data_IF_367854767972
#
_entry.id   IF_367854767972
#
_cell.length_a   1.000
_cell.length_b   1.000
_cell.length_c   1.000
_cell.angle_alpha   90.00
_cell.angle_beta   90.00
_cell.angle_gamma   90.00
#
_symmetry.space_group_name_H-M   'P 1'
#
loop_
_entity.id
_entity.type
_entity.pdbx_description
1 polymer ?
#
# COMPACT_ATOMS: atom_id res chain seq x y z
N UNK A 1 24.59 1.86 18.60
CA UNK A 1 25.33 1.70 19.67
C UNK A 1 26.27 2.97 19.50
N UNK A 2 27.20 2.31 18.11
CA UNK A 2 27.82 3.77 17.17
C UNK A 2 27.64 5.33 17.51
N UNK A 3 26.21 5.58 17.13
CA UNK A 3 25.81 6.63 16.96
C UNK A 3 25.58 7.70 18.08
N UNK A 4 24.94 6.42 19.36
CA UNK A 4 25.07 7.02 20.65
C UNK A 4 26.42 7.39 21.21
N UNK A 5 27.18 6.64 21.36
CA UNK A 5 28.38 6.90 21.89
C UNK A 5 29.25 8.16 20.77
N UNK A 6 29.20 8.02 19.95
CA UNK A 6 29.83 9.34 18.51
C UNK A 6 28.41 11.09 18.87
N UNK A 7 27.86 10.88 19.23
CA UNK A 7 26.40 11.98 19.69
C UNK A 7 27.17 12.21 21.57
N UNK A 8 27.41 11.32 22.34
CA UNK A 8 27.82 11.71 23.08
C UNK A 8 29.56 12.00 23.76
N UNK A 9 30.11 11.71 22.83
CA UNK A 9 31.41 12.28 22.51
C UNK A 9 31.24 13.86 21.98
N UNK A 10 30.86 13.86 20.97
CA UNK A 10 30.72 15.32 20.60
C UNK A 10 29.94 15.76 21.16
N UNK A 11 28.87 15.75 22.03
CA UNK A 11 28.29 16.77 23.12
C UNK A 11 29.30 17.35 24.09
N UNK A 12 29.96 16.09 24.81
CA UNK A 12 31.42 16.17 25.31
C UNK A 12 32.09 17.06 24.96
N UNK A 13 32.74 17.00 23.90
CA UNK A 13 33.66 17.75 23.14
C UNK A 13 33.20 19.05 22.52
N UNK A 14 31.93 19.45 22.96
CA UNK A 14 31.46 20.81 22.91
C UNK A 14 30.66 21.63 21.68
N UNK A 15 30.95 20.17 20.61
CA UNK A 15 30.72 20.18 19.28
C UNK A 15 28.88 20.23 19.27
N UNK A 16 28.54 19.42 19.85
CA UNK A 16 26.87 19.43 19.87
C UNK A 16 26.19 20.45 21.17
N UNK A 17 25.08 20.94 21.73
CA UNK A 17 24.88 21.48 22.81
C UNK A 17 24.42 20.49 23.66
N UNK A 18 24.86 21.17 25.00
CA UNK A 18 25.04 20.04 26.04
C UNK A 18 24.04 19.76 26.34
N UNK A 19 22.88 20.14 26.18
CA UNK A 19 21.20 19.80 26.48
C UNK A 19 20.90 18.91 25.27
N UNK A 20 21.94 18.62 24.34
CA UNK A 20 21.39 17.46 23.60
C UNK A 20 21.48 15.94 24.02
N UNK A 21 20.89 15.17 24.37
CA UNK A 21 20.99 13.82 25.33
C UNK A 21 21.20 13.02 24.59
N UNK A 22 19.81 11.77 24.20
CA UNK A 22 20.14 10.84 23.25
C UNK A 22 19.66 11.55 21.82
N UNK A 23 20.42 10.83 20.63
CA UNK A 23 20.53 11.38 19.26
C UNK A 23 18.80 10.67 18.73
N UNK A 24 18.28 9.92 19.58
CA UNK A 24 17.09 9.31 18.83
C UNK A 24 16.48 9.33 19.87
N UNK A 25 14.81 9.58 19.57
CA UNK A 25 13.64 10.02 20.37
C UNK A 25 12.90 8.63 20.56
N UNK A 26 13.27 7.84 19.04
CA UNK A 26 12.99 6.21 19.14
C UNK A 26 13.73 5.51 18.08
N UNK A 27 13.85 3.68 18.43
CA UNK A 27 14.47 3.11 17.87
C UNK A 27 12.99 2.37 17.07
N UNK A 28 12.95 1.99 15.93
CA UNK A 28 12.68 0.89 15.08
C UNK A 28 13.55 0.03 14.75
N UNK A 29 13.51 -1.45 15.39
CA UNK A 29 14.42 -2.18 14.96
C UNK A 29 13.84 -3.24 13.81
N UNK A 30 14.13 -3.39 12.81
CA UNK A 30 14.06 -3.77 11.42
C UNK A 30 14.55 -5.66 11.69
N UNK A 31 13.69 -6.24 11.09
CA UNK A 31 13.63 -7.74 10.99
C UNK A 31 14.71 -7.92 10.00
N UNK A 32 15.06 -9.28 10.43
CA UNK A 32 16.41 -10.28 9.32
C UNK A 32 16.21 -10.43 8.16
N UNK A 33 16.84 -9.95 7.20
CA UNK A 33 16.79 -10.50 5.47
C UNK A 33 17.04 -11.73 5.47
N UNK A 34 16.27 -12.83 5.45
CA UNK A 34 16.75 -14.21 5.53
C UNK A 34 16.94 -14.54 3.44
N UNK A 35 18.23 -14.83 3.49
CA UNK A 35 18.34 -16.19 2.24
C UNK A 35 18.25 -17.30 1.83
N UNK A 36 18.04 -18.27 1.15
CA UNK A 36 17.30 -19.32 0.78
C UNK A 36 19.11 -19.67 0.59
N UNK A 37 19.19 -20.74 1.66
CA UNK A 37 20.30 -21.17 2.18
C UNK A 37 20.59 -22.88 1.71
N UNK A 38 21.75 -23.71 0.85
CA UNK A 38 21.97 -24.39 0.82
C UNK A 38 22.64 -25.49 1.43
N UNK A 39 22.63 -26.62 2.05
CA UNK A 39 23.81 -27.25 2.95
C UNK A 39 23.78 -28.88 1.94
N UNK A 40 24.92 -29.18 2.13
CA UNK A 40 25.02 -30.33 1.30
C UNK A 40 24.81 -31.35 2.50
N UNK A 41 23.49 -32.24 2.00
CA UNK A 41 23.49 -33.78 2.89
C UNK A 41 24.24 -34.28 2.98
N UNK A 42 25.22 -34.74 3.23
CA UNK A 42 26.26 -35.70 2.97
C UNK A 42 27.38 -34.49 3.91
N UNK A 43 27.67 -33.38 3.33
CA UNK A 43 28.99 -33.11 4.09
C UNK A 43 28.79 -31.80 5.30
N UNK A 44 27.32 -31.60 5.09
CA UNK A 44 26.38 -30.39 6.36
C UNK A 44 27.46 -29.09 5.75
N UNK A 45 28.27 -28.89 4.84
CA UNK A 45 28.71 -27.45 4.34
C UNK A 45 27.93 -26.68 3.46
N UNK A 46 27.70 -25.53 4.00
CA UNK A 46 27.49 -24.30 3.09
C UNK A 46 27.66 -24.52 1.91
N UNK A 47 26.46 -24.72 0.50
CA UNK A 47 27.08 -24.72 -1.07
C UNK A 47 26.66 -23.49 -1.22
N UNK A 48 27.83 -22.90 -2.61
CA UNK A 48 27.65 -22.17 -3.25
C UNK A 48 26.47 -22.31 -4.81
N UNK A 49 25.93 -21.19 -5.36
CA UNK A 49 24.64 -21.39 -6.21
C UNK A 49 25.36 -21.88 -7.49
N UNK A 50 27.08 -21.70 -7.91
CA UNK A 50 27.00 -22.81 -9.15
C UNK A 50 28.23 -24.63 -8.54
N UNK A 51 27.26 -24.63 -7.63
CA UNK A 51 27.90 -25.81 -6.87
C UNK A 51 26.62 -26.67 -6.84
N UNK A 52 25.65 -26.36 -7.15
CA UNK A 52 24.03 -26.69 -6.96
C UNK A 52 23.93 -26.68 -9.01
N UNK A 53 23.22 -27.80 -9.47
CA UNK A 53 22.86 -27.84 -10.41
C UNK A 53 21.18 -27.30 -11.42
N UNK A 54 21.39 -26.17 -11.90
CA UNK A 54 20.26 -25.51 -11.77
C UNK A 54 18.77 -25.81 -12.62
N UNK A 55 19.23 -27.68 -13.28
CA UNK A 55 17.87 -27.77 -14.10
C UNK A 55 17.69 -28.84 -12.75
N UNK A 56 18.09 -29.78 -12.41
CA UNK A 56 17.43 -30.84 -11.36
C UNK A 56 17.87 -30.49 -9.64
N UNK A 57 18.37 -29.15 -9.53
CA UNK A 57 18.40 -28.62 -8.20
C UNK A 57 19.40 -29.56 -6.85
N UNK A 58 19.96 -30.59 -7.63
CA UNK A 58 20.88 -31.23 -6.51
C UNK A 58 22.36 -30.88 -6.88
N UNK A 59 23.22 -31.34 -5.78
CA UNK A 59 24.64 -31.10 -5.30
C UNK A 59 25.45 -31.71 -6.75
N UNK A 60 26.14 -31.03 -7.78
CA UNK A 60 26.78 -31.86 -8.39
C UNK A 60 27.72 -32.70 -7.95
N UNK A 61 28.55 -32.30 -6.90
CA UNK A 61 29.48 -33.14 -6.52
C UNK A 61 29.22 -34.82 -6.18
N UNK A 62 27.45 -34.68 -5.42
CA UNK A 62 27.40 -35.48 -4.66
C UNK A 62 26.01 -36.58 -5.40
N UNK A 63 25.35 -35.39 -6.20
CA UNK A 63 24.10 -35.89 -6.96
C UNK A 63 23.08 -36.11 -6.30
N UNK A 64 23.09 -35.40 -5.04
CA UNK A 64 22.03 -35.48 -3.85
C UNK A 64 21.46 -34.28 -3.75
N UNK A 65 20.16 -34.45 -3.25
CA UNK A 65 19.47 -32.78 -3.09
C UNK A 65 19.79 -32.37 -1.54
N UNK A 66 20.46 -30.92 -1.76
CA UNK A 66 21.10 -30.21 -0.51
C UNK A 66 19.34 -30.31 0.33
N UNK A 67 19.99 -30.03 1.24
CA UNK A 67 18.82 -29.62 2.63
C UNK A 67 18.84 -27.85 2.31
N UNK A 68 17.55 -27.40 2.22
CA UNK A 68 17.27 -26.09 2.03
C UNK A 68 16.37 -25.65 2.77
N UNK A 69 16.56 -24.10 3.70
CA UNK A 69 15.95 -24.17 4.03
C UNK A 69 16.36 -22.17 3.96
N UNK A 70 15.81 -21.12 5.04
CA UNK A 70 15.76 -19.64 4.83
C UNK A 70 16.29 -19.29 6.24
N UNK A 71 17.65 -19.03 5.82
CA UNK A 71 18.60 -18.54 6.77
C UNK A 71 19.23 -17.03 6.97
N UNK A 72 19.45 -16.05 7.87
CA UNK A 72 20.49 -14.78 7.49
C UNK A 72 21.05 -15.01 6.61
N UNK A 73 21.02 -13.78 5.84
CA UNK A 73 22.02 -13.70 4.64
C UNK A 73 23.53 -13.56 5.41
N UNK A 74 24.27 -14.38 5.49
CA UNK A 74 25.78 -13.52 5.45
C UNK A 74 26.74 -14.54 4.45
N UNK A 75 28.20 -13.99 4.34
CA UNK A 75 28.93 -14.35 3.38
C UNK A 75 29.37 -15.72 3.62
N UNK A 76 29.85 -16.48 4.59
CA UNK A 76 29.79 -17.55 5.22
C UNK A 76 28.85 -18.80 4.54
N UNK A 77 27.61 -18.50 4.30
CA UNK A 77 26.38 -19.11 3.93
C UNK A 77 26.31 -18.78 2.66
N UNK A 78 26.91 -17.87 1.69
CA UNK A 78 26.65 -18.23 0.24
C UNK A 78 25.21 -17.78 -0.12
N UNK A 79 24.30 -17.00 0.94
CA UNK A 79 22.86 -16.91 0.70
C UNK A 79 22.73 -15.43 0.36
N UNK A 80 23.66 -14.45 0.28
CA UNK A 80 23.76 -12.70 0.47
C UNK A 80 22.92 -12.82 -1.16
N UNK A 81 22.17 -11.44 -1.14
CA UNK A 81 22.02 -11.05 -2.76
C UNK A 81 23.33 -9.48 -2.68
N UNK A 82 23.62 -9.15 -3.57
CA UNK A 82 24.22 -8.25 -3.93
C UNK A 82 23.58 -6.75 -4.34
N UNK A 83 23.32 -6.26 -3.21
CA UNK A 83 22.44 -5.02 -3.54
C UNK A 83 22.35 -4.18 -4.84
N UNK A 84 23.74 -3.74 -5.26
CA UNK A 84 24.98 -2.99 -6.25
C UNK A 84 23.97 -3.28 -7.68
N UNK A 85 24.17 -5.07 -7.51
CA UNK A 85 23.44 -5.99 -8.71
C UNK A 85 21.92 -5.78 -9.03
N UNK A 86 21.55 -6.14 -7.82
CA UNK A 86 19.68 -5.83 -8.05
C UNK A 86 19.39 -4.14 -8.19
N UNK A 87 20.04 -3.04 -7.95
CA UNK A 87 19.91 -1.79 -8.51
C UNK A 87 19.94 -2.07 -9.85
N UNK A 88 21.15 -2.21 -10.21
CA UNK A 88 21.82 -2.57 -11.81
C UNK A 88 20.77 -2.99 -12.62
N UNK A 89 19.86 -3.89 -12.30
CA UNK A 89 19.10 -4.67 -12.78
C UNK A 89 17.79 -4.35 -12.61
N UNK A 90 17.21 -3.75 -11.49
CA UNK A 90 15.36 -3.42 -11.10
C UNK A 90 15.04 -2.02 -11.02
N UNK A 91 16.45 -0.82 -10.83
CA UNK A 91 16.43 0.50 -10.41
C UNK A 91 16.46 0.50 -8.96
N UNK A 92 16.90 1.40 -8.34
CA UNK A 92 17.00 1.80 -6.68
C UNK A 92 15.21 1.81 -6.19
N UNK A 93 14.88 2.55 -7.26
CA UNK A 93 13.29 2.66 -6.34
C UNK A 93 12.23 0.90 -6.13
N UNK A 94 12.47 0.64 -7.65
CA UNK A 94 12.35 -0.85 -7.20
C UNK A 94 12.20 -1.68 -5.61
N UNK A 95 13.47 -1.78 -5.66
CA UNK A 95 14.03 -2.41 -4.33
C UNK A 95 13.91 -1.95 -2.90
N UNK A 96 13.57 -0.93 -3.10
CA UNK A 96 13.07 0.02 -1.81
C UNK A 96 11.77 -0.43 -2.05
N UNK A 97 10.70 -0.07 -3.19
CA UNK A 97 9.43 -0.90 -3.24
C UNK A 97 9.21 -2.44 -2.09
N UNK A 98 10.00 -3.53 -3.17
CA UNK A 98 10.28 -4.54 -2.80
C UNK A 98 10.39 -4.88 -1.00
N UNK A 99 11.45 -4.16 -0.76
CA UNK A 99 12.00 -4.46 0.92
C UNK A 99 10.66 -4.20 1.37
N UNK A 100 10.30 -2.60 1.86
CA UNK A 100 9.33 -1.62 2.24
C UNK A 100 7.97 -2.56 2.47
N UNK A 101 7.22 -3.22 1.00
CA UNK A 101 6.21 -4.27 0.87
C UNK A 101 6.44 -5.62 0.93
N UNK A 102 7.66 -6.31 0.97
CA UNK A 102 7.93 -7.55 1.16
C UNK A 102 6.87 -8.28 2.53
N UNK A 103 7.41 -7.67 3.56
CA UNK A 103 7.03 -8.07 4.98
C UNK A 103 6.45 -6.46 5.98
N UNK A 104 6.18 -7.06 7.32
CA UNK A 104 6.03 -6.17 8.34
C UNK A 104 7.94 -5.46 8.60
N UNK A 105 7.94 -4.34 8.68
CA UNK A 105 9.42 -3.77 9.38
C UNK A 105 9.91 -4.49 10.38
N UNK A 106 9.13 -5.35 10.92
CA UNK A 106 9.78 -6.16 12.15
C UNK A 106 9.92 -7.62 11.46
N UNK A 107 9.09 -8.37 10.53
CA UNK A 107 9.18 -9.63 10.74
C UNK A 107 10.49 -9.96 9.56
N UNK A 108 10.62 -11.03 9.95
CA UNK A 108 11.71 -11.33 9.18
C UNK A 108 11.30 -11.48 7.19
N UNK A 109 12.14 -10.92 6.50
CA UNK A 109 11.77 -10.76 4.64
C UNK A 109 12.79 -11.78 4.93
N UNK A 110 11.71 -12.78 4.13
CA UNK A 110 12.03 -14.08 2.84
C UNK A 110 12.89 -13.15 1.56
N UNK A 111 14.14 -13.33 1.24
CA UNK A 111 14.22 -12.37 -0.22
C UNK A 111 13.85 -13.85 -1.23
N UNK A 112 13.32 -13.42 -2.08
CA UNK A 112 12.80 -13.66 -2.98
C UNK A 112 12.98 -13.44 -4.83
N UNK A 113 14.17 -13.13 -5.59
CA UNK A 113 14.17 -12.53 -6.83
C UNK A 113 13.32 -12.26 -7.65
N UNK A 114 11.99 -13.68 -7.81
CA UNK A 114 10.91 -13.27 -8.52
C UNK A 114 9.96 -12.30 -8.26
N UNK A 115 9.71 -12.24 -6.45
CA UNK A 115 8.58 -11.47 -5.90
C UNK A 115 8.84 -10.30 -6.63
N UNK A 116 10.64 -9.54 -7.09
CA UNK A 116 10.88 -8.23 -7.21
C UNK A 116 10.05 -7.48 -8.41
N UNK A 117 9.70 -8.24 -9.10
CA UNK A 117 8.88 -7.83 -10.58
C UNK A 117 7.57 -7.31 -9.99
N UNK A 118 6.71 -7.77 -9.26
CA UNK A 118 5.64 -7.24 -8.57
C UNK A 118 5.34 -5.19 -8.32
N UNK A 119 6.85 -4.94 -7.52
CA UNK A 119 7.12 -3.66 -7.36
C UNK A 119 7.32 -2.69 -8.92
N UNK A 120 7.92 -3.36 -9.84
CA UNK A 120 8.44 -3.02 -11.08
C UNK A 120 7.26 -3.19 -11.92
N UNK A 121 5.98 -4.27 -11.79
CA UNK A 121 4.96 -4.21 -12.60
C UNK A 121 3.93 -2.42 -12.09
N UNK A 122 4.28 -2.84 -10.91
CA UNK A 122 3.27 -1.36 -10.26
C UNK A 122 3.72 0.32 -10.83
N UNK A 123 5.25 0.41 -10.79
CA UNK A 123 5.89 1.58 -10.76
C UNK A 123 5.35 1.59 -12.57
N UNK A 124 5.79 0.61 -13.36
CA UNK A 124 5.14 0.71 -14.63
C UNK A 124 3.80 0.76 -14.93
N UNK A 125 2.58 0.60 -14.46
CA UNK A 125 2.01 0.92 -14.72
C UNK A 125 1.77 1.92 -14.22
N UNK A 126 1.60 2.20 -13.20
CA UNK A 126 1.18 4.03 -12.55
C UNK A 126 2.04 4.80 -13.70
N UNK A 127 3.15 4.47 -14.65
CA UNK A 127 3.99 5.56 -15.74
C UNK A 127 3.04 5.55 -16.98
N UNK A 128 2.35 4.28 -16.94
CA UNK A 128 1.31 4.10 -18.39
C UNK A 128 0.28 4.77 -17.92
N UNK A 129 -0.23 5.12 -16.40
CA UNK A 129 -1.76 5.92 -16.28
C UNK A 129 -1.43 6.99 -16.03
N UNK A 130 -0.09 7.25 -15.99
CA UNK A 130 -0.12 8.99 -15.82
C UNK A 130 0.01 9.41 -17.40
N UNK A 131 0.66 8.76 -18.60
CA UNK A 131 0.83 9.20 -19.61
C UNK A 131 -0.51 9.29 -20.77
N UNK A 132 -1.17 7.82 -20.16
CA UNK A 132 -2.80 8.10 -20.60
C UNK A 132 -3.74 8.99 -20.16
N UNK A 133 -3.01 9.64 -18.96
CA UNK A 133 -4.26 10.80 -18.43
C UNK A 133 -3.69 12.07 -19.10
N UNK A 134 -2.41 12.05 -19.59
CA UNK A 134 -1.57 13.05 -19.95
C UNK A 134 -2.12 13.53 -21.50
N UNK A 135 -2.01 12.02 -22.53
CA UNK A 135 -2.70 12.48 -23.40
C UNK A 135 -4.26 12.27 -23.56
N UNK A 136 -5.38 12.21 -23.13
CA UNK A 136 -6.79 12.43 -22.66
C UNK A 136 -6.68 13.68 -21.90
N UNK A 137 -6.25 14.24 -21.36
CA UNK A 137 -6.23 15.57 -20.73
C UNK A 137 -6.74 16.61 -22.09
N UNK A 138 -7.84 17.18 -21.87
CA UNK A 138 -8.18 18.35 -22.58
C UNK A 138 -7.60 19.84 -22.00
N UNK A 139 -7.47 20.78 -23.16
CA UNK A 139 -7.12 22.06 -22.84
C UNK A 139 -7.55 22.99 -21.63
N UNK A 140 -7.00 22.50 -20.44
CA UNK A 140 -6.98 23.30 -19.19
C UNK A 140 -8.48 23.53 -19.06
N UNK A 141 -8.78 22.51 -17.69
CA UNK A 141 -10.05 23.04 -16.91
C UNK A 141 -9.36 22.52 -15.79
N UNK A 142 -8.47 23.62 -14.90
CA UNK A 142 -7.99 22.97 -13.45
C UNK A 142 -9.62 22.58 -12.95
N UNK A 143 -9.63 21.30 -11.73
CA UNK A 143 -10.85 20.87 -11.31
C UNK A 143 -11.26 22.34 -10.10
N UNK A 144 -12.46 22.74 -10.77
CA UNK A 144 -12.91 23.49 -9.26
C UNK A 144 -12.70 22.91 -7.85
N UNK A 145 -12.19 23.92 -7.80
CA UNK A 145 -12.30 23.56 -5.64
C UNK A 145 -13.45 22.92 -5.59
N UNK A 146 -13.71 21.82 -5.04
CA UNK A 146 -14.97 21.33 -4.40
C UNK A 146 -16.29 22.52 -3.72
N UNK A 147 -16.51 23.39 -4.10
CA UNK A 147 -17.21 24.72 -3.64
C UNK A 147 -18.81 24.37 -3.58
N UNK A 148 -19.11 23.84 -2.65
CA UNK A 148 -20.31 24.05 -2.17
C UNK A 148 -21.20 22.14 -2.43
N UNK A 149 -22.05 21.89 -1.74
CA UNK A 149 -22.49 20.45 -1.76
C UNK A 149 -22.62 19.36 -3.06
N UNK A 150 -21.58 19.29 -3.56
CA UNK A 150 -21.28 18.35 -4.83
C UNK A 150 -21.12 17.12 -4.29
N UNK A 151 -21.49 15.96 -4.21
CA UNK A 151 -21.26 14.58 -3.59
C UNK A 151 -20.04 14.01 -4.64
N UNK A 152 -19.13 14.04 -3.64
CA UNK A 152 -17.59 13.60 -4.25
C UNK A 152 -17.84 12.40 -4.67
N UNK A 153 -16.75 12.06 -5.73
CA UNK A 153 -16.53 10.79 -6.82
C UNK A 153 -16.43 9.54 -6.11
N UNK A 154 -16.58 8.39 -6.00
CA UNK A 154 -16.04 7.58 -5.45
C UNK A 154 -14.10 7.31 -5.92
N UNK A 155 -14.02 7.92 -6.51
CA UNK A 155 -12.32 7.73 -7.03
C UNK A 155 -12.08 9.35 -5.60
N UNK A 156 -12.61 10.02 -6.10
CA UNK A 156 -12.39 11.17 -5.16
C UNK A 156 -12.29 10.84 -3.52
N UNK A 157 -13.23 10.20 -3.25
CA UNK A 157 -13.48 9.43 -1.84
C UNK A 157 -12.68 8.54 -1.68
N UNK A 158 -12.19 7.66 -2.25
CA UNK A 158 -11.15 6.46 -2.35
C UNK A 158 -9.63 7.10 -2.20
N UNK A 159 -9.58 8.60 -2.99
CA UNK A 159 -8.37 8.81 -2.48
C UNK A 159 -7.90 9.34 -1.61
N UNK A 160 -8.81 10.43 -0.73
CA UNK A 160 -8.84 10.98 0.51
C UNK A 160 -8.62 9.95 1.58
N UNK A 161 -9.25 8.66 1.56
CA UNK A 161 -9.34 8.03 2.01
C UNK A 161 -7.79 6.76 2.11
N UNK A 162 -7.12 6.72 1.15
CA UNK A 162 -6.14 6.46 1.30
C UNK A 162 -4.93 7.39 1.27
N UNK A 163 -5.35 8.37 1.38
CA UNK A 163 -4.13 9.56 2.35
C UNK A 163 -4.18 9.08 3.61
N UNK A 164 -5.51 9.44 3.86
CA UNK A 164 -5.37 9.25 5.36
C UNK A 164 -4.92 7.42 6.04
N UNK A 165 -5.40 6.78 5.49
CA UNK A 165 -4.59 4.82 5.91
C UNK A 165 -3.06 5.00 5.60
N UNK A 166 -2.68 5.63 4.77
CA UNK A 166 -0.92 5.70 4.29
C UNK A 166 -0.17 6.33 4.94
N UNK A 167 -0.97 7.75 5.79
CA UNK A 167 -0.55 8.60 7.06
C UNK A 167 -0.35 8.36 8.06
N UNK A 168 -1.40 7.52 8.51
CA UNK A 168 -1.73 6.61 9.86
C UNK A 168 -0.02 5.31 9.74
N UNK A 169 -0.61 4.76 8.48
CA UNK A 169 0.42 4.16 8.52
C UNK A 169 2.14 4.16 8.59
N UNK A 170 2.48 5.20 8.22
CA UNK A 170 3.54 6.14 7.90
C UNK A 170 4.39 6.10 9.27
N UNK A 171 3.17 7.10 10.24
CA UNK A 171 2.79 8.05 11.59
C UNK A 171 3.00 7.61 12.61
N UNK A 172 2.00 5.99 12.40
CA UNK A 172 1.90 5.50 13.92
C UNK A 172 1.99 3.77 13.62
N UNK A 173 2.14 3.24 13.07
CA UNK A 173 1.80 1.52 12.82
C UNK A 173 3.47 1.24 12.11
N UNK A 174 3.77 1.91 11.18
CA UNK A 174 4.98 1.88 10.52
C UNK A 174 4.55 0.75 9.72
N UNK A 175 3.05 -0.10 9.34
CA UNK A 175 2.93 -0.54 8.57
C UNK A 175 2.94 -0.37 6.90
N UNK A 176 4.26 -0.30 6.44
CA UNK A 176 4.79 0.43 5.36
C UNK A 176 4.38 -0.69 4.31
N UNK A 177 4.18 -1.97 4.12
CA UNK A 177 3.34 -2.98 3.19
C UNK A 177 1.92 -3.04 2.83
N UNK A 178 1.22 -2.57 4.32
CA UNK A 178 -0.23 -2.14 4.23
C UNK A 178 -0.47 -0.43 3.44
N UNK A 179 0.66 0.61 3.66
CA UNK A 179 0.40 1.44 2.79
C UNK A 179 0.88 1.02 1.01
N UNK A 180 2.29 0.62 1.06
CA UNK A 180 2.17 -0.04 -0.73
C UNK A 180 0.52 -0.50 -1.01
N UNK A 181 0.32 -1.24 -0.03
CA UNK A 181 -1.02 -2.05 -0.91
C UNK A 181 -2.07 -1.32 -1.14
N UNK A 182 -2.37 -0.06 0.05
CA UNK A 182 -3.07 0.78 -0.45
C UNK A 182 -3.07 1.58 -1.49
N UNK A 183 -1.88 1.86 -1.91
CA UNK A 183 -0.82 2.73 -3.40
C UNK A 183 -1.85 1.98 -4.30
N UNK A 184 -1.30 1.04 -4.65
CA UNK A 184 -1.77 -0.19 -5.52
C UNK A 184 -3.52 -0.59 -5.69
N UNK A 185 -4.07 -0.34 -4.21
CA UNK A 185 -5.39 -0.23 -4.89
C UNK A 185 -5.92 1.26 -5.00
N UNK A 186 -5.44 2.47 -5.36
CA UNK A 186 -5.75 3.43 -5.38
C UNK A 186 -5.17 3.80 -7.38
N UNK A 187 -4.43 2.91 -7.64
CA UNK A 187 -3.76 2.80 -8.70
C UNK A 187 -4.52 2.16 -9.99
N UNK A 188 -5.57 0.86 -9.40
CA UNK A 188 -6.56 0.45 -9.58
C UNK A 188 -7.60 1.16 -10.14
N UNK A 189 -8.33 1.68 -8.76
CA UNK A 189 -9.61 2.24 -8.85
C UNK A 189 -8.66 3.45 -10.25
N UNK A 190 -7.84 4.22 -10.32
CA UNK A 190 -7.34 4.97 -11.31
C UNK A 190 -7.64 4.63 -12.41
N UNK A 191 -7.32 3.36 -12.73
CA UNK A 191 -6.90 2.77 -14.00
C UNK A 191 -8.11 1.95 -14.47
N UNK A 192 -9.42 2.03 -13.39
CA UNK A 192 -10.95 1.71 -13.99
C UNK A 192 -11.90 2.82 -13.86
N UNK A 193 -11.06 4.42 -13.87
CA UNK A 193 -11.93 5.46 -13.64
C UNK A 193 -12.63 5.32 -15.47
N UNK A 194 -14.08 5.89 -15.64
CA UNK A 194 -14.30 5.74 -16.73
C UNK A 194 -13.41 6.94 -17.53
N UNK A 195 -13.85 7.90 -17.56
CA UNK A 195 -12.67 9.39 -17.59
C UNK A 195 -11.60 9.39 -17.49
N UNK A 196 -10.36 9.08 -17.83
CA UNK A 196 -8.85 9.14 -17.78
C UNK A 196 -8.35 10.66 -17.61
N UNK A 197 -9.03 11.15 -18.70
CA UNK A 197 -8.30 12.86 -19.03
C UNK A 197 -9.25 13.70 -17.51
N UNK A 198 -9.80 13.21 -16.86
CA UNK A 198 -10.53 14.14 -15.83
C UNK A 198 -10.07 14.78 -15.02
N UNK A 199 -10.35 15.65 -13.96
CA UNK A 199 -9.58 16.65 -12.83
C UNK A 199 -9.48 15.93 -11.82
N UNK A 200 -10.85 14.37 -11.63
CA UNK A 200 -10.37 13.48 -10.58
C UNK A 200 -9.31 12.34 -10.33
N UNK A 201 -9.13 12.05 -11.43
CA UNK A 201 -8.15 10.97 -12.09
C UNK A 201 -6.94 12.07 -11.81
N UNK A 202 -6.79 13.44 -12.58
CA UNK A 202 -5.09 14.11 -12.48
C UNK A 202 -4.76 14.18 -10.11
N UNK A 203 -5.95 14.69 -9.92
CA UNK A 203 -5.81 15.15 -8.23
C UNK A 203 -5.63 13.65 -8.01
N UNK A 204 -5.74 12.36 -8.39
CA UNK A 204 -5.82 11.39 -7.55
C UNK A 204 -4.23 10.97 -7.64
N UNK A 205 -3.58 11.22 -8.99
CA UNK A 205 -2.43 10.82 -10.19
C UNK A 205 -1.37 11.38 -8.78
N UNK A 206 -1.43 12.78 -8.91
CA UNK A 206 -0.57 13.79 -7.59
C UNK A 206 -0.98 13.33 -6.53
N UNK A 207 -1.92 13.12 -5.71
CA UNK A 207 -1.73 12.77 -4.40
C UNK A 207 -1.29 11.16 -4.31
N UNK A 208 -1.14 9.99 -5.02
CA UNK A 208 -0.24 9.28 -5.24
C UNK A 208 0.98 9.19 -5.42
N UNK A 209 1.21 10.00 -6.19
CA UNK A 209 2.58 10.28 -6.66
C UNK A 209 3.11 10.56 -5.24
N UNK A 210 2.45 12.06 -4.38
CA UNK A 210 3.08 12.48 -3.33
C UNK A 210 3.22 11.17 -1.95
N UNK A 211 2.22 10.82 -2.14
CA UNK A 211 1.82 9.53 -1.33
C UNK A 211 2.92 8.14 -1.84
N UNK A 212 3.57 8.47 -2.38
CA UNK A 212 4.71 7.47 -2.95
C UNK A 212 5.69 7.44 -3.01
N UNK A 213 6.13 8.91 -3.12
CA UNK A 213 7.64 9.65 -3.13
C UNK A 213 8.64 9.23 -1.84
N UNK A 214 8.19 8.70 -0.66
CA UNK A 214 9.20 8.22 0.39
C UNK A 214 9.35 6.88 0.19
N UNK A 215 8.81 5.83 -0.66
CA UNK A 215 8.94 4.87 -1.63
C UNK A 215 9.78 4.79 -2.10
N UNK A 216 9.20 5.96 -3.27
CA UNK A 216 10.07 5.38 -4.31
C UNK A 216 10.71 7.04 -5.05
N UNK A 217 11.34 7.51 -4.00
CA UNK A 217 11.71 9.05 -4.54
C UNK A 217 12.06 9.58 -5.64
N UNK A 218 13.21 8.88 -6.81
CA UNK A 218 13.05 9.29 -7.97
C UNK A 218 12.31 8.96 -8.90
N UNK A 219 11.19 7.95 -9.10
CA UNK A 219 10.38 7.81 -9.36
C UNK A 219 9.41 9.02 -9.27
N UNK A 220 9.10 8.98 -8.39
CA UNK A 220 8.14 10.23 -8.01
C UNK A 220 8.28 11.48 -7.87
N UNK A 221 9.26 12.07 -8.58
CA UNK A 221 10.33 12.59 -8.99
C UNK A 221 10.00 13.18 -10.06
N UNK A 222 9.94 11.96 -11.16
CA UNK A 222 9.88 12.46 -12.68
C UNK A 222 8.29 12.13 -13.18
N UNK A 223 7.86 11.50 -12.35
CA UNK A 223 6.40 11.60 -12.59
C UNK A 223 5.42 12.83 -11.86
N UNK A 224 5.67 13.33 -11.17
CA UNK A 224 5.30 14.21 -10.09
C UNK A 224 5.53 15.55 -11.69
N UNK A 225 7.04 15.79 -12.12
CA UNK A 225 7.14 16.76 -13.29
C UNK A 225 6.86 16.24 -14.34
N UNK A 226 5.87 15.15 -14.88
CA UNK A 226 5.30 14.72 -15.74
C UNK A 226 3.96 14.98 -15.53
N UNK A 227 3.29 14.86 -14.91
CA UNK A 227 1.67 15.79 -14.62
C UNK A 227 1.49 17.09 -13.86
N UNK A 228 2.52 17.64 -13.64
CA UNK A 228 2.10 19.10 -13.03
C UNK A 228 2.44 20.04 -13.95
N UNK A 229 1.52 21.29 -14.05
CA UNK A 229 1.62 22.11 -15.05
C UNK A 229 2.76 23.33 -14.83
N UNK A 230 3.24 23.22 -13.27
CA UNK A 230 4.08 24.02 -13.34
C UNK A 230 5.33 22.94 -13.13
N UNK A 231 6.35 23.32 -13.53
CA UNK A 231 7.46 22.83 -13.16
C UNK A 231 8.97 22.72 -12.30
N UNK A 232 7.77 23.70 -11.66
CA UNK A 232 9.16 24.42 -10.76
C UNK A 232 8.68 23.83 -9.43
N UNK A 233 7.88 23.09 -9.61
CA UNK A 233 7.67 22.56 -7.79
C UNK A 233 8.09 21.17 -7.77
N UNK A 234 8.69 20.66 -6.79
CA UNK A 234 9.70 19.51 -6.58
C UNK A 234 8.64 18.75 -5.95
N UNK A 235 8.12 17.36 -6.08
CA UNK A 235 7.26 16.64 -5.32
C UNK A 235 7.49 16.53 -4.24
N UNK A 236 8.67 17.09 -3.31
CA UNK A 236 9.13 17.47 -1.89
C UNK A 236 8.51 18.29 -1.33
N UNK A 237 8.54 19.33 -2.42
CA UNK A 237 7.80 20.85 -2.04
C UNK A 237 6.62 21.06 -1.82
N UNK A 238 5.95 19.95 -2.82
CA UNK A 238 4.45 19.86 -3.06
C UNK A 238 3.89 19.73 -1.52
N UNK A 239 4.31 19.10 -0.98
CA UNK A 239 3.77 19.20 0.70
C UNK A 239 3.04 17.66 0.65
N UNK A 240 2.59 16.99 2.09
CA UNK A 240 2.54 15.70 1.82
C UNK A 240 0.76 15.99 1.98
N UNK A 241 -0.08 15.17 1.31
CA UNK A 241 -1.58 15.36 0.93
C UNK A 241 -2.61 14.85 2.51
N UNK A 242 -3.10 15.70 2.41
CA UNK A 242 -3.98 16.00 3.58
C UNK A 242 -5.31 15.25 3.11
N UNK A 243 -5.98 14.47 3.83
CA UNK A 243 -7.47 13.70 3.49
C UNK A 243 -8.25 14.83 4.17
N UNK A 244 -9.55 15.56 3.31
CA UNK A 244 -10.35 16.08 3.65
C UNK A 244 -11.91 15.31 4.32
N UNK A 245 -12.17 15.88 5.54
CA UNK A 245 -13.06 15.25 6.56
C UNK A 245 -14.75 15.34 5.94
N UNK A 246 -14.78 16.55 5.04
CA UNK A 246 -16.32 16.71 4.07
C UNK A 246 -15.96 15.25 3.31
N UNK A 247 -14.92 15.13 2.67
CA UNK A 247 -15.11 13.95 2.08
C UNK A 247 -14.86 12.77 2.39
N UNK A 248 -14.32 12.67 3.23
CA UNK A 248 -14.33 10.83 4.00
C UNK A 248 -15.83 10.59 4.94
N UNK A 249 -16.69 11.68 4.93
CA UNK A 249 -17.80 11.19 4.82
C UNK A 249 -18.83 10.54 4.24
N UNK A 250 -18.45 10.64 2.84
CA UNK A 250 -18.71 9.95 2.13
C UNK A 250 -18.24 8.10 1.47
N UNK A 251 -17.21 7.58 2.64
CA UNK A 251 -16.64 6.78 2.56
C UNK A 251 -18.18 5.67 2.83
N UNK A 252 -17.64 4.24 2.14
CA UNK A 252 -18.43 3.12 2.57
C UNK A 252 -18.44 2.89 3.46
N UNK A 253 -19.05 2.26 4.30
CA UNK A 253 -19.52 1.84 5.31
C UNK A 253 -20.05 0.47 5.28
N UNK A 254 -19.48 -0.57 5.58
CA UNK A 254 -19.67 -1.85 4.43
C UNK A 254 -20.58 -2.60 5.63
N UNK A 255 -22.03 -2.94 5.31
CA UNK A 255 -22.79 -4.34 5.98
C UNK A 255 -22.72 -5.53 5.62
N UNK A 256 -23.29 -6.48 6.53
CA UNK A 256 -22.84 -8.18 5.85
C UNK A 256 -24.22 -8.42 5.75
N UNK A 257 -24.83 -9.49 5.03
CA UNK A 257 -26.37 -9.53 4.89
C UNK A 257 -26.26 -10.47 4.79
N UNK A 258 -27.47 -11.28 5.75
CA UNK A 258 -28.06 -12.15 5.97
C UNK A 258 -29.08 -12.14 6.00
N UNK A 259 -29.37 -13.84 5.18
CA UNK A 259 -30.78 -14.43 4.53
C UNK A 259 -30.98 -15.73 5.53
N UNK A 260 -32.00 -15.61 6.28
CA UNK A 260 -32.29 -16.68 7.05
C UNK A 260 -30.99 -17.41 7.65
N UNK A 261 -30.49 -16.34 8.78
CA UNK A 261 -29.44 -16.84 9.43
C UNK A 261 -27.78 -17.36 8.59
N UNK A 262 -27.91 -16.86 7.30
CA UNK A 262 -27.07 -17.64 6.44
C UNK A 262 -26.37 -16.06 5.97
N UNK A 263 -24.85 -15.70 6.39
CA UNK A 263 -24.50 -15.01 5.19
C UNK A 263 -24.57 -14.69 3.84
N UNK A 264 -24.82 -14.04 3.13
CA UNK A 264 -25.12 -13.85 1.39
C UNK A 264 -24.97 -12.77 0.71
N UNK A 265 -24.14 -12.18 1.26
CA UNK A 265 -23.41 -11.02 0.76
C UNK A 265 -23.30 -9.73 1.09
N UNK A 266 -23.00 -8.86 1.01
CA UNK A 266 -22.49 -7.21 1.58
C UNK A 266 -23.13 -5.90 0.74
N UNK A 267 -23.69 -5.70 1.53
CA UNK A 267 -24.01 -3.97 0.87
C UNK A 267 -23.38 -2.90 1.54
N UNK A 268 -23.55 -1.40 1.58
CA UNK A 268 -22.73 -0.29 1.80
C UNK A 268 -23.80 0.83 1.74
N UNK A 269 -23.07 1.43 2.97
CA UNK A 269 -23.93 3.08 3.42
C UNK A 269 -22.84 4.23 3.22
N UNK A 270 -23.29 5.18 3.19
CA UNK A 270 -21.95 6.33 3.40
C UNK A 270 -21.96 6.37 4.88
N UNK A 271 -20.89 6.74 5.24
CA UNK A 271 -20.78 7.50 6.64
C UNK A 271 -21.11 8.73 7.27
N UNK A 272 -21.50 9.64 5.87
CA UNK A 272 -22.92 10.68 6.18
C UNK A 272 -23.96 9.75 6.81
N UNK A 273 -24.16 8.75 5.56
CA UNK A 273 -25.76 7.98 6.00
C UNK A 273 -26.00 7.69 7.65
N UNK A 274 -24.56 6.81 7.78
CA UNK A 274 -24.67 6.44 9.67
C UNK A 274 -24.64 7.73 10.07
N UNK A 275 -24.42 8.46 10.01
CA UNK A 275 -24.22 9.97 10.64
C UNK A 275 -25.46 10.56 11.16
N UNK A 276 -26.09 10.80 10.19
CA UNK A 276 -27.22 11.32 10.09
C UNK A 276 -28.60 11.29 9.71
N UNK A 277 -28.76 9.43 9.22
CA UNK A 277 -29.93 9.21 9.17
C UNK A 277 -30.12 8.45 10.50
N UNK A 278 -31.76 8.43 11.07
CA UNK A 278 -32.23 8.04 12.08
C UNK A 278 -32.30 6.21 11.63
N UNK A 279 -32.85 5.24 12.27
CA UNK A 279 -32.82 3.74 12.09
C UNK A 279 -34.08 3.22 11.44
N UNK A 280 -35.28 4.23 10.73
CA UNK A 280 -35.96 4.14 10.09
C UNK A 280 -35.36 4.12 8.48
N UNK A 281 -34.97 5.22 8.13
CA UNK A 281 -34.35 6.02 7.33
C UNK A 281 -33.38 5.03 6.49
N UNK A 282 -32.16 4.70 7.70
CA UNK A 282 -31.38 3.52 6.69
C UNK A 282 -31.72 2.34 6.67
N UNK A 283 -32.61 1.59 7.38
CA UNK A 283 -33.20 0.32 7.07
C UNK A 283 -33.56 0.50 5.76
N UNK A 284 -34.44 1.58 5.43
CA UNK A 284 -34.89 2.16 3.93
C UNK A 284 -33.86 2.18 2.93
N UNK A 285 -32.76 2.88 3.37
CA UNK A 285 -31.59 3.20 2.52
C UNK A 285 -30.90 1.94 2.33
N UNK A 286 -30.60 1.15 2.91
CA UNK A 286 -29.97 -0.35 2.94
C UNK A 286 -30.95 -1.13 2.31
N UNK A 287 -32.26 -1.48 2.39
CA UNK A 287 -33.56 -1.73 1.48
C UNK A 287 -33.49 -1.71 0.03
N UNK A 288 -33.01 -0.43 0.05
CA UNK A 288 -33.20 0.21 -1.40
C UNK A 288 -31.82 0.06 -2.42
N UNK A 289 -30.75 -0.25 -1.59
CA UNK A 289 -29.77 -0.54 -2.25
C UNK A 289 -29.61 -1.82 -3.07
N UNK A 290 -28.87 -1.40 -4.41
CA UNK A 290 -28.82 -2.77 -5.24
C UNK A 290 -28.49 -3.80 -5.21
N UNK A 291 -27.58 -4.34 -4.16
CA UNK A 291 -26.76 -5.36 -3.52
C UNK A 291 -27.72 -5.96 -2.58
N UNK A 292 -28.66 -5.26 -1.95
CA UNK A 292 -29.61 -6.04 -1.41
C UNK A 292 -30.51 -6.44 -1.83
N UNK A 293 -31.16 -5.59 -3.17
CA UNK A 293 -32.47 -5.79 -3.80
C UNK A 293 -31.94 -7.10 -4.41
N UNK A 294 -30.43 -7.60 -5.24
CA UNK A 294 -30.18 -8.50 -5.59
C UNK A 294 -29.94 -9.43 -4.63
N UNK A 295 -29.42 -9.87 -3.35
CA UNK A 295 -29.49 -11.13 -2.19
C UNK A 295 -31.00 -11.60 -1.92
N UNK A 296 -31.93 -10.12 -2.13
CA UNK A 296 -33.69 -10.55 -1.41
C UNK A 296 -34.39 -11.24 -2.85
N UNK A 297 -34.30 -10.85 -3.93
CA UNK A 297 -34.61 -10.92 -5.33
C UNK A 297 -35.97 -10.86 -5.13
N UNK A 298 -36.68 -12.40 -5.90
CA UNK A 298 -38.08 -12.14 -5.58
C UNK A 298 -38.78 -12.49 -4.54
N UNK A 299 -37.89 -13.14 -3.47
CA UNK A 299 -38.78 -13.89 -2.20
C UNK A 299 -39.32 -12.82 -1.30
N UNK A 300 -40.88 -13.13 -0.40
CA UNK A 300 -41.38 -12.36 -0.07
C UNK A 300 -40.49 -12.01 1.52
N UNK A 301 -40.60 -11.17 1.46
CA UNK A 301 -39.02 -10.20 2.82
C UNK A 301 -40.70 -10.51 3.95
N UNK A 302 -40.25 -11.19 5.28
CA UNK A 302 -41.27 -11.45 6.24
C UNK A 302 -40.53 -10.02 7.48
N UNK A 303 -39.39 -10.27 7.55
CA UNK A 303 -38.56 -9.41 8.35
C UNK A 303 -37.23 -8.51 7.71
N UNK A 304 -37.30 -7.47 7.85
CA UNK A 304 -35.73 -7.17 7.87
C UNK A 304 -35.51 -6.15 8.68
N UNK A 305 -34.04 -6.21 9.42
CA UNK A 305 -33.33 -5.54 10.26
C UNK A 305 -32.24 -4.84 10.41
N UNK A 306 -31.51 -4.10 10.83
CA UNK A 306 -30.68 -3.52 10.67
C UNK A 306 -29.32 -3.41 12.28
N UNK A 307 -28.71 -4.20 12.10
CA UNK A 307 -28.01 -3.68 13.38
C UNK A 307 -26.99 -2.80 12.67
N UNK A 308 -26.54 -1.58 13.35
CA UNK A 308 -25.97 -0.52 13.02
C UNK A 308 -24.69 -0.63 13.64
N UNK A 309 -24.35 -1.13 14.78
CA UNK A 309 -23.37 -1.66 15.47
C UNK A 309 -22.37 -2.48 14.82
N UNK A 310 -23.50 -4.03 15.10
CA UNK A 310 -22.69 -4.66 14.63
C UNK A 310 -22.45 -4.74 12.91
N UNK A 311 -22.99 -3.88 12.28
CA UNK A 311 -23.09 -3.54 10.85
C UNK A 311 -23.38 -4.97 9.99
N UNK A 312 -24.57 -5.53 10.47
CA UNK A 312 -25.30 -6.80 10.25
C UNK A 312 -26.88 -6.20 9.88
N UNK A 313 -27.32 -7.02 8.23
CA UNK A 313 -28.81 -6.32 7.95
C UNK A 313 -29.25 -8.20 8.19
N UNK A 314 -30.40 -8.32 8.70
CA UNK A 314 -30.71 -9.57 8.73
C UNK A 314 -31.95 -9.74 8.21
N UNK A 315 -32.33 -10.73 6.90
CA UNK A 315 -33.74 -10.55 6.21
C UNK A 315 -34.05 -11.83 6.53
N UNK A 316 -35.30 -11.97 7.16
CA UNK A 316 -36.50 -12.90 6.98
C UNK A 316 -37.03 -13.33 5.88
N UNK A 317 -36.89 -14.62 4.97
CA UNK A 317 -37.78 -14.90 4.10
C UNK A 317 -39.14 -15.82 4.49
N UNK A 318 -38.48 -16.83 5.21
CA UNK A 318 -39.92 -17.98 5.66
C UNK A 318 -40.60 -17.78 6.46
#
# INVERSE_FOLDING_TARGET
>A
LYARFTAKFLRDDGVLPAKAGEPFKRLLAQGLVLGRTAKSSVSCAYLKPHEIDSATGVEIATGKAPAVSFEKMSKSKHNGTDPQQVVDEHGADTLRLFILFKAPYDDALMWEDKAISGPARFLRKLWAAIGEHIDKRGDGSDPDVINGDVTPSSLTVLTHATAERVTSALSTSFAFNTAVSDLMKLLNAICDAPDRGSADVRASLQTLVRLLAPFAPHFSAEAWAAIGDDRRDDVFEAGWPAADERVLRYRAVPFVIQLDGRGKGGTSVTQKDMDELDDEALEKRIREAGETVKVVGKRNVKAFRVNREKRVVSIITK
#
